data_IF_581123534865
#
_entry.id   IF_581123534865
#
_cell.length_a   1.000
_cell.length_b   1.000
_cell.length_c   1.000
_cell.angle_alpha   90.00
_cell.angle_beta   90.00
_cell.angle_gamma   90.00
#
_symmetry.space_group_name_H-M   'P 1'
#
loop_
_entity.id
_entity.type
_entity.pdbx_description
1 polymer ?
#
# COMPACT_ATOMS: atom_id res chain seq x y z
N UNK A 1 54.69 -28.67 9.27
CA UNK A 1 53.77 -28.10 8.48
C UNK A 1 53.92 -27.02 7.72
N UNK A 2 53.41 -26.95 6.40
CA UNK A 2 54.02 -26.19 5.66
C UNK A 2 53.62 -24.62 5.85
N UNK A 3 54.63 -23.30 5.60
CA UNK A 3 53.93 -22.05 5.60
C UNK A 3 53.07 -21.06 4.82
N UNK A 4 53.31 -22.37 3.43
CA UNK A 4 51.55 -21.62 2.44
C UNK A 4 50.77 -22.62 3.48
N UNK A 5 49.96 -23.56 4.03
CA UNK A 5 49.11 -23.82 4.23
C UNK A 5 48.77 -23.01 5.61
N UNK A 6 49.29 -22.52 6.30
CA UNK A 6 49.33 -21.77 7.42
C UNK A 6 48.71 -20.12 6.86
N UNK A 7 49.10 -20.20 5.68
CA UNK A 7 48.25 -18.81 5.04
C UNK A 7 46.91 -19.08 4.60
N UNK A 8 46.55 -20.02 4.15
CA UNK A 8 45.73 -20.11 3.52
C UNK A 8 44.90 -20.53 4.79
N UNK A 9 44.85 -21.24 5.57
CA UNK A 9 44.11 -21.67 7.01
C UNK A 9 43.51 -19.91 7.36
N UNK A 10 44.23 -19.18 7.71
CA UNK A 10 44.35 -17.74 8.22
C UNK A 10 43.22 -16.67 7.32
N UNK A 11 43.40 -16.78 5.72
CA UNK A 11 41.97 -16.10 5.01
C UNK A 11 41.37 -17.19 5.00
N UNK A 12 40.91 -17.96 4.95
CA UNK A 12 40.04 -19.26 5.66
C UNK A 12 39.19 -18.81 6.84
N UNK A 13 39.96 -17.85 7.40
CA UNK A 13 39.40 -17.79 9.02
C UNK A 13 38.65 -16.29 9.47
N UNK A 14 39.73 -15.72 8.63
CA UNK A 14 39.09 -13.96 7.96
C UNK A 14 37.68 -13.79 7.30
N UNK A 15 37.51 -14.81 6.36
CA UNK A 15 36.12 -14.70 5.39
C UNK A 15 34.85 -15.14 6.37
N UNK A 16 35.26 -15.68 7.47
CA UNK A 16 33.90 -16.31 8.30
C UNK A 16 33.40 -15.49 9.16
N UNK A 17 34.43 -14.24 9.60
CA UNK A 17 33.97 -13.35 10.45
C UNK A 17 33.27 -12.19 9.87
N UNK A 18 33.50 -12.45 8.49
CA UNK A 18 32.64 -10.79 7.91
C UNK A 18 31.27 -11.51 7.84
N UNK A 19 30.88 -12.79 8.15
CA UNK A 19 29.15 -13.18 7.67
C UNK A 19 28.49 -12.59 9.15
N UNK A 20 28.91 -11.49 9.93
CA UNK A 20 27.82 -11.14 11.27
C UNK A 20 26.95 -9.89 10.55
N UNK A 21 26.03 -10.61 9.79
CA UNK A 21 25.22 -9.27 9.25
C UNK A 21 24.06 -9.49 9.86
N UNK A 22 23.95 -7.91 10.99
CA UNK A 22 23.13 -7.38 11.87
C UNK A 22 21.40 -7.56 11.55
N UNK A 23 20.81 -8.55 11.49
CA UNK A 23 19.30 -8.38 11.15
C UNK A 23 18.43 -8.15 12.25
N UNK A 24 18.43 -6.60 11.68
CA UNK A 24 17.60 -5.23 12.32
C UNK A 24 16.00 -6.66 12.16
N UNK A 25 15.86 -7.30 12.56
CA UNK A 25 14.19 -8.11 13.00
C UNK A 25 13.45 -6.19 13.62
N UNK A 26 12.54 -5.98 12.84
CA UNK A 26 11.91 -4.96 13.40
C UNK A 26 10.27 -6.00 13.88
N UNK A 27 9.86 -5.44 15.02
CA UNK A 27 9.06 -6.21 15.93
C UNK A 27 7.71 -6.34 14.76
N UNK A 28 7.59 -7.77 14.90
CA UNK A 28 6.25 -7.53 14.26
C UNK A 28 4.85 -6.88 14.57
N UNK A 29 3.76 -6.29 13.52
CA UNK A 29 3.15 -5.78 14.13
C UNK A 29 1.74 -6.54 14.98
N UNK A 30 1.42 -5.58 15.54
CA UNK A 30 0.19 -6.55 16.28
C UNK A 30 -1.46 -6.22 15.77
N UNK A 31 -1.48 -7.61 15.42
CA UNK A 31 -2.67 -7.63 14.72
C UNK A 31 -3.95 -8.08 15.83
N UNK A 32 -3.92 -8.13 17.00
CA UNK A 32 -4.95 -8.65 18.38
C UNK A 32 -5.88 -7.90 17.86
N UNK A 33 -6.19 -6.87 17.67
CA UNK A 33 -7.65 -6.17 17.31
C UNK A 33 -8.30 -6.37 16.32
N UNK A 34 -7.46 -6.65 14.88
CA UNK A 34 -7.94 -7.34 13.35
C UNK A 34 -8.14 -8.54 13.68
N UNK A 35 -7.63 -9.27 14.73
CA UNK A 35 -8.28 -10.96 14.75
C UNK A 35 -9.36 -11.28 15.88
N UNK A 36 -9.91 -9.82 16.91
CA UNK A 36 -10.79 -9.87 17.30
C UNK A 36 -12.13 -9.17 16.36
N UNK A 37 -11.95 -8.16 15.61
CA UNK A 37 -12.51 -7.75 14.98
C UNK A 37 -13.54 -9.15 13.37
N UNK A 38 -12.44 -9.52 12.96
CA UNK A 38 -12.36 -10.33 11.49
C UNK A 38 -13.48 -9.75 10.64
N UNK A 39 -13.36 -8.44 9.81
CA UNK A 39 -13.59 -7.49 9.11
C UNK A 39 -13.91 -8.60 8.01
N UNK A 40 -15.29 -8.49 7.13
CA UNK A 40 -15.15 -9.71 6.27
C UNK A 40 -15.75 -8.76 4.82
N UNK A 41 -16.00 -7.06 4.98
CA UNK A 41 -16.58 -6.80 4.10
C UNK A 41 -16.00 -4.78 4.77
N UNK A 42 -14.87 -4.38 3.59
CA UNK A 42 -14.39 -3.30 3.47
C UNK A 42 -15.50 -1.39 2.42
N UNK A 43 -15.76 -0.94 3.22
CA UNK A 43 -15.92 0.01 2.39
C UNK A 43 -14.65 0.93 2.28
N UNK A 44 -14.04 1.79 1.37
CA UNK A 44 -13.24 2.52 1.06
C UNK A 44 -13.85 3.85 0.48
N UNK A 45 -13.46 4.81 1.68
CA UNK A 45 -14.03 6.72 1.68
C UNK A 45 -12.63 6.95 0.78
N UNK A 46 -13.61 8.08 -0.21
CA UNK A 46 -12.64 8.73 -1.09
C UNK A 46 -11.55 9.27 -0.31
N UNK A 47 -10.66 9.55 -1.10
CA UNK A 47 -9.29 9.92 -0.13
C UNK A 47 -9.05 11.07 0.33
N UNK A 48 -8.49 11.65 1.78
CA UNK A 48 -8.36 12.99 1.86
C UNK A 48 -7.25 13.50 0.79
N UNK A 49 -6.91 14.59 0.61
CA UNK A 49 -5.82 14.96 -0.71
C UNK A 49 -5.07 16.31 -0.18
N UNK A 50 -3.94 15.82 0.47
CA UNK A 50 -2.61 17.14 0.69
C UNK A 50 -1.51 17.19 -0.93
N UNK A 51 -2.03 16.72 -1.81
CA UNK A 51 -1.06 17.20 -2.69
C UNK A 51 -2.21 18.29 -3.67
N UNK A 52 -1.55 18.57 -4.56
CA UNK A 52 -2.24 19.93 -5.82
C UNK A 52 -3.18 18.94 -6.69
N UNK A 53 -2.83 17.93 -7.46
CA UNK A 53 -3.66 17.31 -8.12
C UNK A 53 -5.10 17.09 -7.27
N UNK A 54 -5.76 18.07 -7.97
CA UNK A 54 -7.43 17.89 -7.90
C UNK A 54 -8.06 16.33 -8.07
N UNK A 55 -7.76 15.82 -8.85
CA UNK A 55 -8.67 14.37 -9.60
C UNK A 55 -7.94 13.14 -8.48
N UNK A 56 -6.70 13.64 -8.12
CA UNK A 56 -6.12 12.49 -7.06
C UNK A 56 -6.46 11.53 -6.36
N UNK A 57 -7.69 11.84 -5.32
CA UNK A 57 -9.01 10.97 -4.68
C UNK A 57 -9.15 9.88 -5.91
N UNK A 58 -9.87 10.51 -6.76
CA UNK A 58 -10.93 9.97 -7.40
C UNK A 58 -9.80 8.54 -8.41
N UNK A 59 -9.00 9.33 -8.76
CA UNK A 59 -8.01 8.51 -9.50
C UNK A 59 -7.22 6.99 -8.44
N UNK A 60 -6.85 7.42 -7.24
CA UNK A 60 -6.64 6.97 -6.28
C UNK A 60 -7.87 5.34 -5.96
N UNK A 61 -9.04 5.58 -5.44
CA UNK A 61 -10.59 4.71 -5.45
C UNK A 61 -10.02 3.62 -6.87
N UNK A 62 -9.84 4.11 -8.27
CA UNK A 62 -9.37 2.74 -9.26
C UNK A 62 -8.87 2.01 -9.14
N UNK A 63 -7.22 2.18 -8.06
CA UNK A 63 -6.40 1.17 -7.58
C UNK A 63 -6.05 0.73 -6.59
N UNK A 64 -6.84 0.91 -5.97
CA UNK A 64 -7.09 0.25 -4.46
C UNK A 64 -8.05 -1.11 -4.33
N UNK A 65 -9.63 -1.04 -5.01
CA UNK A 65 -10.17 -1.90 -4.87
C UNK A 65 -9.51 -3.66 -4.89
N UNK A 66 -8.68 -3.56 -5.90
CA UNK A 66 -7.82 -4.90 -6.55
C UNK A 66 -7.17 -5.57 -5.19
N UNK A 67 -6.08 -4.84 -4.80
CA UNK A 67 -5.58 -5.95 -3.82
C UNK A 67 -6.25 -6.32 -2.75
N UNK A 68 -7.30 -5.27 -1.78
CA UNK A 68 -8.39 -5.51 -0.90
C UNK A 68 -8.80 -6.96 -1.77
N UNK A 69 -9.33 -6.72 -2.82
CA UNK A 69 -10.15 -8.19 -3.57
C UNK A 69 -9.56 -9.20 -3.44
N UNK A 70 -8.38 -9.37 -3.84
CA UNK A 70 -7.43 -10.54 -3.90
C UNK A 70 -6.75 -10.75 -2.66
N UNK A 71 -6.93 -9.64 -1.60
CA UNK A 71 -6.64 -10.26 -0.15
C UNK A 71 -7.81 -11.14 0.26
N UNK A 72 -8.91 -11.28 -0.32
CA UNK A 72 -10.22 -11.78 0.11
C UNK A 72 -11.42 -11.07 1.15
N UNK A 73 -11.32 -9.86 0.93
CA UNK A 73 -12.35 -9.43 0.90
C UNK A 73 -13.85 -8.66 0.47
N UNK A 74 -15.05 -8.90 0.49
CA UNK A 74 -15.94 -8.17 0.11
C UNK A 74 -15.35 -6.70 0.56
N UNK A 75 -15.09 -6.07 -0.86
CA UNK A 75 -15.17 -4.55 -1.16
C UNK A 75 -16.42 -3.90 -2.15
N UNK A 76 -16.80 -2.73 -0.98
CA UNK A 76 -17.83 -2.14 -1.98
C UNK A 76 -17.89 -1.15 -2.93
N UNK A 77 -18.23 -1.13 -4.24
CA UNK A 77 -17.72 -0.55 -5.27
C UNK A 77 -17.48 0.73 -4.73
N UNK A 78 -16.42 1.41 -5.15
CA UNK A 78 -15.90 2.44 -4.78
C UNK A 78 -16.95 3.40 -5.35
N UNK A 79 -16.95 3.60 -6.63
CA UNK A 79 -17.63 4.48 -7.51
C UNK A 79 -18.97 4.63 -6.95
N UNK A 80 -19.61 3.59 -6.59
CA UNK A 80 -21.15 3.42 -5.36
C UNK A 80 -21.11 4.11 -4.03
N UNK A 81 -20.15 4.23 -3.42
CA UNK A 81 -20.21 4.79 -2.55
C UNK A 81 -19.13 6.41 -2.44
N UNK A 82 -19.08 6.73 -3.24
CA UNK A 82 -18.72 8.11 -3.72
C UNK A 82 -20.17 8.58 -4.61
N UNK A 83 -20.64 7.96 -5.09
CA UNK A 83 -22.26 8.32 -5.76
C UNK A 83 -22.87 8.34 -4.33
N UNK A 84 -23.15 7.45 -3.80
CA UNK A 84 -24.29 7.30 -2.53
C UNK A 84 -23.88 8.57 -1.74
N UNK A 85 -23.05 9.13 -1.64
CA UNK A 85 -22.21 10.22 -0.12
C UNK A 85 -23.15 11.57 -0.82
N UNK A 86 -22.52 11.89 -2.22
CA UNK A 86 -22.96 13.10 -3.16
C UNK A 86 -24.11 13.35 -3.23
N UNK A 87 -25.04 11.40 -3.47
CA UNK A 87 -26.43 12.14 -3.69
C UNK A 87 -27.17 12.41 -1.99
N UNK A 88 -26.64 11.94 -0.84
CA UNK A 88 -26.75 12.20 0.39
C UNK A 88 -26.53 13.32 0.60
N UNK A 89 -25.66 14.44 0.10
CA UNK A 89 -25.20 15.95 0.51
C UNK A 89 -23.63 15.71 1.00
N UNK A 90 -23.06 15.34 0.85
CA UNK A 90 -21.32 15.32 1.08
C UNK A 90 -20.73 15.27 -0.04
N UNK A 91 -20.48 16.22 -0.69
CA UNK A 91 -20.07 16.74 -2.29
C UNK A 91 -18.21 16.22 -2.33
N UNK A 92 -17.86 16.49 -1.02
CA UNK A 92 -16.13 16.37 -1.07
C UNK A 92 -15.67 15.19 0.04
N UNK A 93 -14.31 14.67 -0.53
CA UNK A 93 -14.03 13.60 0.22
C UNK A 93 -13.68 14.45 1.74
N UNK A 94 -13.35 15.59 2.45
CA UNK A 94 -13.54 15.93 3.64
C UNK A 94 -14.59 16.16 4.42
N UNK A 95 -16.03 16.01 3.57
CA UNK A 95 -17.61 15.56 4.46
C UNK A 95 -17.25 14.42 4.70
N UNK A 96 -17.03 13.51 3.53
CA UNK A 96 -17.32 12.32 3.63
C UNK A 96 -16.04 11.24 4.73
N UNK A 97 -15.08 12.24 5.20
CA UNK A 97 -14.25 11.45 6.01
C UNK A 97 -14.61 11.88 7.33
N UNK A 98 -16.12 12.60 7.57
CA UNK A 98 -16.14 13.22 8.36
C UNK A 98 -17.82 12.58 8.99
N UNK A 99 -17.79 11.35 8.31
CA UNK A 99 -19.23 10.85 8.45
C UNK A 99 -18.99 9.74 9.81
N UNK A 100 -19.89 10.40 11.13
CA UNK A 100 -19.73 8.89 12.23
C UNK A 100 -20.01 7.79 11.99
N UNK A 101 -19.11 6.44 12.49
CA UNK A 101 -18.84 5.43 12.22
C UNK A 101 -19.75 4.29 12.25
N UNK A 102 -21.59 4.80 12.93
CA UNK A 102 -22.37 4.52 13.52
C UNK A 102 -23.22 4.60 11.75
N UNK A 103 -22.96 5.89 11.31
CA UNK A 103 -24.24 6.43 10.10
C UNK A 103 -23.19 5.13 8.85
N UNK A 104 -21.93 4.59 8.85
CA UNK A 104 -21.51 3.91 7.82
C UNK A 104 -22.15 2.63 8.55
N UNK A 105 -22.08 1.95 9.59
CA UNK A 105 -22.57 0.78 9.94
C UNK A 105 -24.40 0.52 9.57
N UNK A 106 -25.03 1.41 10.07
CA UNK A 106 -26.55 1.93 9.57
C UNK A 106 -26.62 1.64 8.20
N UNK A 107 -25.87 2.39 7.48
CA UNK A 107 -26.50 2.43 6.15
C UNK A 107 -25.94 2.16 4.77
N UNK A 108 -24.46 1.61 5.05
CA UNK A 108 -23.75 0.84 4.41
C UNK A 108 -23.61 -0.78 4.52
N UNK A 109 -23.79 -0.93 6.10
CA UNK A 109 -23.38 -2.45 6.35
C UNK A 109 -21.92 -2.57 6.80
N UNK A 110 -21.18 -2.09 6.40
CA UNK A 110 -20.09 -2.51 6.58
C UNK A 110 -19.01 -2.41 7.37
N UNK A 111 -18.40 -3.94 7.71
CA UNK A 111 -17.55 -4.29 9.12
C UNK A 111 -16.36 -3.47 9.11
N UNK A 112 -15.66 -3.12 8.10
CA UNK A 112 -14.51 -2.15 8.67
C UNK A 112 -14.64 -1.04 7.29
N UNK A 113 -14.26 0.14 7.90
CA UNK A 113 -14.16 1.76 6.91
C UNK A 113 -12.57 1.37 6.61
N UNK A 114 -12.03 2.08 5.58
CA UNK A 114 -10.69 2.27 4.97
C UNK A 114 -10.48 3.71 4.47
N UNK A 115 -9.72 4.03 5.35
CA UNK A 115 -9.25 5.93 5.49
C UNK A 115 -8.01 6.03 4.62
N UNK A 116 -8.16 6.91 4.04
CA UNK A 116 -6.66 7.32 2.86
C UNK A 116 -6.56 8.62 2.70
N UNK A 117 -5.33 8.70 3.21
CA UNK A 117 -4.69 10.06 2.83
C UNK A 117 -3.84 10.11 1.89
N UNK A 118 -4.02 11.24 0.82
CA UNK A 118 -2.52 11.33 -0.12
C UNK A 118 -1.93 12.63 0.40
N UNK A 119 -0.58 11.85 0.42
CA UNK A 119 0.56 12.91 1.02
C UNK A 119 0.95 13.38 -0.10
N UNK A 120 1.27 12.65 -1.07
CA UNK A 120 2.17 13.26 -2.60
C UNK A 120 0.94 12.51 -3.48
N UNK A 121 1.06 13.12 -4.83
CA UNK A 121 0.62 12.58 -5.78
C UNK A 121 1.29 13.54 -7.08
N UNK A 122 1.80 13.14 -7.81
CA UNK A 122 2.18 13.66 -9.15
C UNK A 122 3.90 13.92 -9.15
N UNK A 123 4.17 14.90 -10.30
CA UNK A 123 5.54 14.99 -10.53
C UNK A 123 6.12 15.69 -9.41
N UNK A 124 7.48 16.06 -8.89
CA UNK A 124 8.42 16.72 -8.39
C UNK A 124 9.22 16.76 -8.95
N UNK A 125 9.51 18.22 -9.04
CA UNK A 125 10.80 18.52 -9.95
C UNK A 125 12.28 18.79 -9.09
N UNK A 126 13.18 17.98 -9.11
CA UNK A 126 14.33 18.52 -8.59
C UNK A 126 15.27 19.15 -9.51
N UNK A 127 16.59 19.87 -9.18
CA UNK A 127 17.04 20.55 -10.02
C UNK A 127 17.89 20.17 -11.02
N UNK A 128 17.93 18.53 -11.19
CA UNK A 128 18.51 17.70 -11.86
C UNK A 128 17.70 16.73 -12.30
N UNK A 129 16.50 16.22 -11.60
CA UNK A 129 16.03 15.47 -12.28
C UNK A 129 14.31 15.62 -11.89
N UNK A 130 14.06 14.76 -12.68
CA UNK A 130 11.83 14.59 -12.81
C UNK A 130 11.92 13.19 -11.80
N UNK A 131 10.94 13.52 -10.43
CA UNK A 131 10.36 12.46 -9.52
C UNK A 131 9.11 12.11 -9.58
N UNK A 132 8.20 11.29 -10.25
CA UNK A 132 7.09 10.90 -10.30
C UNK A 132 6.95 10.11 -8.53
N UNK A 133 6.34 10.71 -7.70
CA UNK A 133 6.22 10.05 -6.76
C UNK A 133 4.36 9.63 -6.41
N UNK A 134 3.83 9.06 -5.94
CA UNK A 134 2.57 8.60 -5.34
C UNK A 134 2.95 7.91 -3.62
N UNK A 135 2.53 8.66 -2.89
CA UNK A 135 2.41 8.36 -1.20
C UNK A 135 0.99 8.91 -0.82
N UNK A 136 0.34 7.74 -0.03
CA UNK A 136 -0.87 7.87 0.85
C UNK A 136 -0.79 6.94 2.67
N UNK A 137 -0.86 7.11 3.48
CA UNK A 137 -1.62 6.62 4.53
C UNK A 137 -2.87 5.97 4.63
N UNK A 138 -2.46 4.76 4.90
CA UNK A 138 -3.96 3.78 4.81
C UNK A 138 -4.48 3.27 6.61
N UNK A 139 -5.33 3.55 6.84
CA UNK A 139 -6.09 3.35 8.32
C UNK A 139 -7.19 2.52 8.46
N UNK A 140 -7.89 1.22 8.48
CA UNK A 140 -8.65 -0.09 8.67
C UNK A 140 -9.02 0.10 10.01
N UNK A 141 -10.41 0.81 9.95
CA UNK A 141 -10.70 0.67 11.18
C UNK A 141 -12.27 0.03 11.45
N UNK A 142 -12.14 -0.45 12.41
CA UNK A 142 -13.59 -0.91 12.67
C UNK A 142 -15.03 -0.44 12.99
N UNK A 143 -16.07 -0.72 12.14
CA UNK A 143 -17.10 0.45 12.19
C UNK A 143 -17.88 -0.32 13.54
N UNK A 144 -17.85 -0.51 14.06
CA UNK A 144 -18.62 -1.17 15.28
C UNK A 144 -18.28 -0.16 16.48
N UNK A 145 -17.15 -0.54 16.61
CA UNK A 145 -15.52 -0.33 17.91
C UNK A 145 -14.95 0.91 17.75
N UNK A 146 -14.98 1.38 16.16
CA UNK A 146 -13.91 2.20 16.07
C UNK A 146 -12.15 1.80 16.41
N UNK A 147 -12.10 0.52 16.77
CA UNK A 147 -11.11 -0.28 16.88
C UNK A 147 -9.95 0.34 15.54
N UNK A 148 -8.71 0.72 15.27
CA UNK A 148 -8.09 0.34 14.55
C UNK A 148 -7.19 -0.80 14.10
N UNK A 149 -7.51 -1.51 13.24
CA UNK A 149 -7.51 -2.97 12.81
C UNK A 149 -6.04 -3.17 12.59
N UNK A 150 -5.87 -2.23 11.39
CA UNK A 150 -4.88 -2.29 10.12
C UNK A 150 -4.07 -0.65 9.85
N UNK A 151 -2.98 -0.14 9.85
CA UNK A 151 -2.71 0.53 8.97
C UNK A 151 -1.26 0.40 8.49
N UNK A 152 -0.84 0.87 7.75
CA UNK A 152 0.16 1.01 6.20
C UNK A 152 0.22 2.38 6.03
N UNK A 153 1.78 2.44 5.07
CA UNK A 153 1.72 3.35 4.28
C UNK A 153 2.19 2.97 3.05
N UNK A 154 1.62 3.29 1.75
CA UNK A 154 1.76 3.53 0.53
C UNK A 154 2.64 4.09 -0.32
N UNK A 155 3.35 3.98 -1.04
CA UNK A 155 4.80 4.69 -1.50
C UNK A 155 5.29 3.71 -2.64
N UNK A 156 5.41 4.46 -3.70
CA UNK A 156 5.81 4.32 -4.97
C UNK A 156 6.45 5.52 -5.71
N UNK A 157 7.58 5.57 -6.35
CA UNK A 157 8.12 6.24 -6.68
C UNK A 157 8.76 6.27 -8.58
N UNK A 158 8.66 7.21 -9.63
CA UNK A 158 9.72 6.63 -10.75
C UNK A 158 10.96 8.11 -11.27
N UNK A 159 11.93 8.27 -11.23
CA UNK A 159 12.55 9.15 -11.81
C UNK A 159 12.96 9.12 -13.09
N UNK A 160 12.52 10.46 -14.13
CA UNK A 160 13.55 10.47 -15.36
C UNK A 160 14.46 9.59 -15.55
N UNK A 161 15.15 9.34 -14.57
CA UNK A 161 16.62 8.68 -15.61
C UNK A 161 16.25 7.00 -15.53
N UNK A 162 15.70 6.61 -14.97
CA UNK A 162 15.49 5.32 -14.75
C UNK A 162 14.88 4.37 -15.96
N UNK A 163 15.45 5.10 -17.52
CA UNK A 163 15.72 3.89 -18.54
C UNK A 163 16.52 3.17 -18.45
N UNK A 164 16.31 2.29 -17.25
CA UNK A 164 17.64 1.05 -17.68
C UNK A 164 18.36 0.79 -15.94
N UNK A 165 17.44 -0.49 -15.92
CA UNK A 165 17.99 -1.59 -15.05
C UNK A 165 18.56 -1.23 -13.79
N UNK A 166 17.64 -0.33 -12.83
CA UNK A 166 17.77 -0.51 -11.31
C UNK A 166 17.23 -1.63 -10.62
N UNK A 167 18.37 -2.49 -10.00
CA UNK A 167 18.39 -3.81 -9.60
C UNK A 167 18.29 -3.57 -8.03
N UNK A 168 17.70 -1.87 -7.45
CA UNK A 168 17.09 -1.59 -5.94
C UNK A 168 15.54 -2.14 -5.68
N UNK A 169 14.99 -2.07 -6.97
CA UNK A 169 13.36 -2.09 -6.94
C UNK A 169 12.94 -3.41 -8.12
N UNK A 170 13.75 -4.40 -7.90
CA UNK A 170 12.73 -5.63 -8.72
C UNK A 170 13.13 -6.69 -7.65
N UNK A 171 12.72 -6.74 -6.22
CA UNK A 171 12.73 -7.82 -5.82
C UNK A 171 11.35 -8.58 -5.14
N UNK A 172 10.39 -7.92 -5.75
CA UNK A 172 8.62 -7.93 -5.76
C UNK A 172 7.55 -7.86 -6.51
N UNK A 173 8.25 -7.22 -8.16
CA UNK A 173 7.13 -7.28 -9.14
C UNK A 173 8.18 -7.20 -10.33
N UNK A 174 8.71 -8.08 -10.99
CA UNK A 174 9.07 -8.73 -12.28
C UNK A 174 7.66 -8.79 -13.05
N UNK A 175 6.54 -9.33 -12.49
CA UNK A 175 5.42 -9.21 -13.25
C UNK A 175 4.88 -7.88 -14.38
N UNK A 176 4.69 -7.02 -13.10
CA UNK A 176 3.97 -5.61 -13.42
C UNK A 176 4.64 -4.98 -14.85
N UNK A 177 5.90 -4.70 -14.82
CA UNK A 177 6.50 -3.98 -15.99
C UNK A 177 6.47 -4.01 -16.98
N UNK A 178 5.67 -5.18 -17.86
CA UNK A 178 5.57 -5.07 -19.40
C UNK A 178 4.13 -4.11 -19.72
N UNK A 179 2.95 -3.50 -18.93
CA UNK A 179 2.06 -3.13 -19.09
C UNK A 179 2.38 -1.36 -19.14
N UNK A 180 3.49 -1.04 -18.87
CA UNK A 180 3.70 1.02 -18.96
C UNK A 180 4.57 1.25 -20.11
N UNK A 181 4.95 0.70 -20.54
CA UNK A 181 5.83 1.44 -21.94
C UNK A 181 4.72 1.33 -23.22
N UNK A 182 3.71 1.86 -22.86
CA UNK A 182 2.84 2.62 -24.25
C UNK A 182 1.65 3.90 -23.32
N UNK A 183 2.20 5.10 -23.89
CA UNK A 183 1.37 6.16 -23.95
C UNK A 183 0.51 6.27 -22.77
N UNK A 184 0.84 5.75 -21.47
CA UNK A 184 -0.32 6.93 -21.14
C UNK A 184 0.94 8.42 -20.30
N UNK A 185 -0.19 9.72 -20.33
CA UNK A 185 0.24 10.78 -20.04
C UNK A 185 0.51 11.14 -18.55
N UNK A 186 0.45 10.28 -17.72
CA UNK A 186 0.15 10.36 -16.34
C UNK A 186 0.74 8.98 -15.83
N UNK A 187 1.72 8.78 -15.13
CA UNK A 187 2.41 6.86 -14.72
C UNK A 187 2.21 6.95 -13.47
N UNK A 188 1.34 8.16 -12.24
CA UNK A 188 0.63 7.99 -10.87
C UNK A 188 -0.54 7.26 -11.21
N UNK A 189 -1.09 6.37 -11.87
CA UNK A 189 -2.43 5.52 -11.31
C UNK A 189 -1.40 3.90 -11.41
N UNK A 190 -0.56 3.60 -12.07
CA UNK A 190 0.30 2.39 -12.20
C UNK A 190 1.04 2.52 -11.05
N UNK A 191 1.88 4.18 -10.41
CA UNK A 191 2.74 3.95 -9.11
C UNK A 191 1.24 3.62 -8.58
N UNK A 192 0.60 4.19 -7.83
CA UNK A 192 -0.79 4.26 -6.99
C UNK A 192 -0.69 2.08 -6.70
N UNK A 193 -0.93 1.90 -7.97
CA UNK A 193 -1.16 -0.42 -8.05
C UNK A 193 -0.30 -0.15 -6.99
N UNK A 194 0.94 -0.03 -7.46
CA UNK A 194 2.28 -0.35 -7.14
C UNK A 194 2.21 -0.32 -5.59
N UNK A 195 2.40 0.72 -5.41
CA UNK A 195 2.17 1.34 -3.92
C UNK A 195 0.85 0.40 -3.07
N UNK A 196 0.09 0.61 -3.61
CA UNK A 196 -1.11 0.01 -2.61
C UNK A 196 -0.54 -1.51 -2.77
N UNK A 197 -0.38 -2.33 -4.16
CA UNK A 197 -0.24 -3.67 -4.11
C UNK A 197 1.35 -3.63 -3.30
N UNK A 198 2.01 -3.03 -2.86
CA UNK A 198 3.45 -3.19 -1.55
C UNK A 198 2.67 -2.98 -0.24
N UNK A 199 2.10 -2.23 -0.33
CA UNK A 199 1.48 -1.80 1.34
C UNK A 199 0.77 -3.41 1.67
N UNK A 200 0.02 -3.46 0.85
CA UNK A 200 -1.42 -4.67 1.63
C UNK A 200 -0.48 -6.10 1.77
N UNK A 201 0.65 -5.86 0.67
CA UNK A 201 1.14 -7.33 0.76
C UNK A 201 2.46 -7.62 1.65
N UNK A 202 2.48 -6.63 2.21
CA UNK A 202 4.25 -6.44 2.95
C UNK A 202 4.06 -7.66 3.72
N UNK A 203 5.34 -8.42 3.73
CA UNK A 203 5.05 -9.33 4.73
C UNK A 203 5.57 -8.79 6.38
N UNK A 204 5.91 -7.72 6.56
CA UNK A 204 6.17 -7.25 7.53
C UNK A 204 4.88 -6.74 8.70
N UNK A 205 3.73 -5.91 7.69
CA UNK A 205 2.92 -4.79 7.97
C UNK A 205 2.08 -5.26 7.04
N UNK A 206 1.94 -6.37 6.20
CA UNK A 206 0.26 -6.46 5.34
C UNK A 206 -0.42 -6.59 6.18
N UNK A 207 -1.67 -6.42 5.15
CA UNK A 207 -2.99 -6.42 5.31
C UNK A 207 -3.38 -7.90 5.52
N UNK A 208 -3.93 -8.81 6.89
CA UNK A 208 -4.29 -9.75 7.11
C UNK A 208 -5.16 -10.44 6.01
N UNK A 209 -5.11 -11.79 5.85
CA UNK A 209 -6.00 -12.60 4.52
C UNK A 209 -7.55 -12.34 5.08
N UNK A 210 -8.49 -11.89 4.26
CA UNK A 210 -9.91 -11.91 4.36
C UNK A 210 -10.49 -13.20 4.42
N UNK A 211 -11.81 -13.69 4.47
CA UNK A 211 -12.40 -15.18 4.94
C UNK A 211 -12.73 -14.79 3.36
N UNK A 212 -12.61 -15.02 2.68
CA UNK A 212 -13.08 -14.88 1.06
C UNK A 212 -11.50 -15.26 -0.09
N UNK A 213 -10.44 -14.97 0.97
CA UNK A 213 -9.50 -15.67 0.06
C UNK A 213 -9.40 -17.12 -0.13
N UNK A 214 -9.00 -17.18 -1.84
CA UNK A 214 -8.85 -18.38 -2.05
C UNK A 214 -7.71 -19.51 -1.62
N UNK A 215 -7.42 -20.21 -1.27
CA UNK A 215 -6.69 -21.28 -1.25
C UNK A 215 -5.36 -21.30 -2.80
N UNK A 216 -4.78 -21.30 -2.66
CA UNK A 216 -4.00 -21.54 -3.47
C UNK A 216 -4.35 -23.15 -3.88
N UNK A 217 -4.65 -23.74 -4.78
CA UNK A 217 -4.45 -24.87 -4.86
C UNK A 217 -3.21 -25.69 -5.77
#
# INVERSE_FOLDING_TARGET
MNPSTRRWLAVLACSVVMTSGCATTMAPYDYTAFETSRPRSIVVIPPLNNSIEVNAPYVYLSTITRPLAEKGYYVFPVYMIDYFFKENGLPTPEDMNGIPLEKIGEHIGADAVLYITIEEWGQKYQVIQSVTKVRATLKLVDVKTGALLWDSTSVAEASSGDGGGGLAGMLVNAVVTQVLNSTVSDPTPGLARQANFSAIHSQTRGLPDGPYRLSAE
#
